data_IF_303079981766
#
_entry.id   IF_303079981766
#
_cell.length_a   1.000
_cell.length_b   1.000
_cell.length_c   1.000
_cell.angle_alpha   90.00
_cell.angle_beta   90.00
_cell.angle_gamma   90.00
#
_symmetry.space_group_name_H-M   'P 1'
#
loop_
_entity.id
_entity.type
_entity.pdbx_description
1 polymer ?
#
# COMPACT_ATOMS: atom_id res chain seq x y z
N UNK A 1 -43.53 -41.39 -22.05
CA UNK A 1 -42.32 -41.33 -20.73
C UNK A 1 -41.56 -41.42 -20.98
N UNK A 2 -40.36 -41.15 -22.24
CA UNK A 2 -39.38 -40.77 -22.11
C UNK A 2 -38.34 -39.87 -22.21
N UNK A 3 -38.87 -38.07 -22.01
CA UNK A 3 -38.25 -37.19 -22.17
C UNK A 3 -38.09 -36.20 -20.83
N UNK A 4 -38.47 -37.14 -19.62
CA UNK A 4 -38.01 -36.83 -18.36
C UNK A 4 -36.70 -37.30 -18.14
N UNK A 5 -36.02 -38.71 -18.56
CA UNK A 5 -34.46 -39.24 -18.32
C UNK A 5 -33.75 -38.65 -18.72
N UNK A 6 -33.61 -37.79 -20.12
CA UNK A 6 -33.21 -37.41 -20.61
C UNK A 6 -32.75 -36.33 -20.12
N UNK A 7 -33.85 -35.16 -19.20
CA UNK A 7 -33.43 -33.70 -18.77
C UNK A 7 -32.38 -34.12 -17.51
N UNK A 8 -32.69 -34.89 -16.85
CA UNK A 8 -32.11 -34.97 -15.71
C UNK A 8 -30.90 -35.50 -15.73
N UNK A 9 -30.44 -36.43 -16.82
CA UNK A 9 -28.94 -37.29 -17.37
C UNK A 9 -28.54 -35.89 -17.86
N UNK A 10 -28.76 -35.04 -18.58
CA UNK A 10 -28.43 -33.58 -18.96
C UNK A 10 -28.17 -32.59 -17.89
N UNK A 11 -28.69 -32.34 -16.95
CA UNK A 11 -28.66 -31.44 -15.65
C UNK A 11 -27.38 -32.25 -14.90
N UNK A 12 -27.25 -33.28 -15.01
CA UNK A 12 -26.66 -33.88 -14.38
C UNK A 12 -25.09 -34.06 -14.98
N UNK A 13 -25.40 -33.98 -15.70
CA UNK A 13 -24.13 -34.33 -17.11
C UNK A 13 -23.39 -32.55 -16.80
N UNK A 14 -24.46 -31.62 -16.57
CA UNK A 14 -23.55 -30.26 -16.25
C UNK A 14 -22.83 -29.85 -14.83
N UNK A 15 -23.77 -30.31 -14.13
CA UNK A 15 -22.94 -30.74 -12.35
C UNK A 15 -22.34 -31.01 -12.47
N UNK A 16 -21.29 -32.32 -13.24
CA UNK A 16 -20.37 -32.92 -13.32
C UNK A 16 -19.07 -31.51 -14.08
N UNK A 17 -19.54 -31.20 -15.14
CA UNK A 17 -19.06 -30.55 -15.71
C UNK A 17 -18.51 -29.35 -15.16
N UNK A 18 -18.94 -29.19 -14.43
CA UNK A 18 -18.69 -28.07 -13.72
C UNK A 18 -18.02 -28.34 -12.31
N UNK A 19 -18.54 -29.34 -11.77
CA UNK A 19 -17.62 -30.15 -10.22
C UNK A 19 -16.07 -30.57 -10.75
N UNK A 20 -15.74 -30.93 -12.14
CA UNK A 20 -14.38 -31.35 -13.11
C UNK A 20 -14.40 -30.04 -13.37
N UNK A 21 -14.62 -29.09 -13.82
CA UNK A 21 -13.94 -27.67 -14.29
C UNK A 21 -13.36 -26.91 -13.17
N UNK A 22 -13.99 -27.16 -11.92
CA UNK A 22 -13.54 -26.49 -10.37
C UNK A 22 -12.39 -27.47 -10.06
N UNK A 23 -12.60 -29.03 -10.35
CA UNK A 23 -11.65 -29.89 -9.63
C UNK A 23 -10.15 -29.39 -10.39
N UNK A 24 -10.18 -28.95 -11.94
CA UNK A 24 -9.26 -28.51 -12.85
C UNK A 24 -8.40 -27.28 -12.33
N UNK A 25 -9.52 -26.46 -12.27
CA UNK A 25 -8.35 -25.25 -11.67
C UNK A 25 -8.05 -25.36 -10.25
N UNK A 26 -8.83 -26.23 -9.44
CA UNK A 26 -8.01 -26.33 -8.35
C UNK A 26 -6.49 -27.26 -8.29
N UNK A 27 -6.49 -28.04 -8.98
CA UNK A 27 -5.29 -29.03 -9.32
C UNK A 27 -4.46 -28.16 -10.13
N UNK A 28 -4.80 -27.62 -10.91
CA UNK A 28 -3.97 -26.44 -11.76
C UNK A 28 -3.30 -25.13 -10.68
N UNK A 29 -4.63 -24.84 -9.83
CA UNK A 29 -3.55 -24.07 -8.70
C UNK A 29 -2.72 -24.73 -7.89
N UNK A 30 -2.83 -25.83 -7.33
CA UNK A 30 -2.01 -26.71 -7.19
C UNK A 30 -0.88 -26.93 -7.65
N UNK A 31 -0.92 -27.07 -8.81
CA UNK A 31 0.71 -27.76 -9.51
C UNK A 31 1.23 -26.20 -9.94
N UNK A 32 0.70 -24.93 -10.01
CA UNK A 32 1.36 -24.00 -10.17
C UNK A 32 1.72 -23.34 -8.72
N UNK A 33 1.40 -23.96 -7.66
CA UNK A 33 2.11 -24.00 -6.37
C UNK A 33 3.19 -24.67 -5.95
N UNK A 34 3.42 -25.81 -6.70
CA UNK A 34 4.03 -26.79 -6.72
C UNK A 34 5.07 -26.59 -7.57
N UNK A 35 5.30 -25.93 -8.75
CA UNK A 35 6.15 -25.79 -9.66
C UNK A 35 6.75 -24.53 -10.33
N UNK A 36 6.18 -23.34 -9.58
CA UNK A 36 6.98 -21.87 -10.00
C UNK A 36 7.63 -22.04 -8.68
N UNK A 37 8.93 -22.39 -8.50
CA UNK A 37 10.09 -21.47 -7.99
C UNK A 37 10.14 -20.28 -7.92
N UNK A 38 9.27 -19.26 -7.19
CA UNK A 38 9.64 -18.02 -7.07
C UNK A 38 10.85 -17.88 -6.15
N UNK A 39 11.93 -17.84 -6.96
CA UNK A 39 12.82 -17.31 -6.85
C UNK A 39 12.65 -15.61 -6.28
N UNK A 40 12.59 -15.67 -5.15
CA UNK A 40 12.41 -14.24 -4.74
C UNK A 40 14.05 -13.50 -5.02
N UNK A 41 13.65 -12.60 -5.68
CA UNK A 41 14.84 -11.85 -5.87
C UNK A 41 15.75 -11.54 -4.98
N UNK A 42 16.55 -10.66 -4.85
CA UNK A 42 17.30 -10.07 -4.14
C UNK A 42 16.99 -8.80 -3.43
N UNK A 43 15.67 -9.34 -3.22
CA UNK A 43 14.93 -7.67 -2.89
C UNK A 43 13.84 -8.42 -1.58
N UNK A 44 13.82 -7.37 -0.55
CA UNK A 44 13.95 -7.10 0.74
C UNK A 44 12.03 -6.10 0.65
N UNK A 45 10.74 -6.94 1.22
CA UNK A 45 9.82 -6.01 1.28
C UNK A 45 9.50 -5.76 2.72
N UNK A 46 8.46 -4.48 2.93
CA UNK A 46 7.72 -4.26 3.98
C UNK A 46 6.54 -3.97 3.51
N UNK A 47 5.44 -4.81 4.48
CA UNK A 47 4.18 -4.13 4.36
C UNK A 47 3.80 -3.78 5.60
N UNK A 48 3.42 -2.98 6.06
CA UNK A 48 2.44 -2.48 7.52
C UNK A 48 1.07 -1.72 6.53
N UNK A 49 0.35 -2.00 7.54
CA UNK A 49 -0.98 -1.18 7.67
C UNK A 49 -0.99 0.18 8.85
N UNK A 50 -1.47 1.37 8.41
CA UNK A 50 -1.79 2.54 9.52
C UNK A 50 -3.50 2.65 9.50
N UNK A 51 -3.77 2.28 10.62
CA UNK A 51 -4.92 2.70 10.86
C UNK A 51 -4.79 4.63 11.42
N UNK A 52 -6.09 5.26 11.28
CA UNK A 52 -6.12 6.39 11.77
C UNK A 52 -7.65 6.51 11.87
N UNK A 53 -8.09 7.35 13.12
CA UNK A 53 -9.42 8.09 13.40
C UNK A 53 -8.85 9.21 13.74
N UNK A 54 -10.11 9.74 13.63
CA UNK A 54 -9.93 11.44 13.69
C UNK A 54 -11.06 11.90 14.70
N UNK A 55 -10.49 13.10 15.54
CA UNK A 55 -11.45 13.48 16.76
C UNK A 55 -12.43 14.45 15.95
N UNK A 56 -13.82 14.20 16.69
CA UNK A 56 -14.90 15.04 16.35
C UNK A 56 -14.29 16.57 15.66
N UNK A 57 -12.92 16.89 16.27
CA UNK A 57 -12.42 18.30 16.08
C UNK A 57 -12.39 18.55 14.45
N UNK A 58 -12.23 17.16 14.24
CA UNK A 58 -12.24 17.33 12.20
C UNK A 58 -12.74 17.34 11.44
N UNK A 59 -13.29 18.49 10.53
CA UNK A 59 -14.31 18.18 9.37
C UNK A 59 -14.53 17.23 8.99
N UNK A 60 -14.04 15.78 9.34
CA UNK A 60 -14.13 14.78 8.59
C UNK A 60 -14.48 13.57 9.80
N UNK A 61 -14.83 13.85 11.26
CA UNK A 61 -15.45 13.39 12.15
C UNK A 61 -16.98 12.64 11.12
N UNK A 62 -17.09 11.42 11.35
CA UNK A 62 -16.30 10.15 11.87
C UNK A 62 -15.41 9.48 10.83
N UNK A 63 -14.67 10.00 9.85
CA UNK A 63 -14.43 9.65 9.10
C UNK A 63 -12.80 8.70 9.30
N UNK A 64 -12.31 7.87 8.75
CA UNK A 64 -11.29 6.81 9.05
C UNK A 64 -10.38 7.20 8.02
N UNK A 65 -9.56 6.80 7.86
CA UNK A 65 -7.85 7.01 6.72
C UNK A 65 -7.40 5.18 7.18
N UNK A 66 -6.92 4.53 6.13
CA UNK A 66 -6.47 3.24 5.76
C UNK A 66 -4.81 3.58 5.46
N UNK A 67 -3.76 3.60 5.49
CA UNK A 67 -2.77 3.58 4.66
C UNK A 67 -1.83 2.30 4.78
N UNK A 68 -2.27 1.60 3.15
CA UNK A 68 -1.36 0.30 3.12
C UNK A 68 -0.59 0.57 2.34
N UNK A 69 0.96 0.48 3.11
CA UNK A 69 1.98 0.74 2.62
C UNK A 69 2.71 -0.22 2.12
N UNK A 70 3.68 -0.47 0.86
CA UNK A 70 4.45 -1.73 0.67
C UNK A 70 5.75 -0.75 0.04
N UNK A 71 7.27 -1.22 0.91
CA UNK A 71 8.07 -1.01 0.34
C UNK A 71 9.14 -1.69 -0.19
N UNK A 72 9.37 -1.79 -0.73
CA UNK A 72 10.36 -2.98 -1.70
C UNK A 72 11.83 -2.19 -1.62
N UNK A 73 12.71 -2.94 -1.31
CA UNK A 73 14.78 -2.13 -1.57
C UNK A 73 15.50 -3.78 -1.59
N UNK A 74 16.14 -3.10 -2.05
CA UNK A 74 17.39 -3.83 -2.43
C UNK A 74 17.60 -5.26 -0.79
N UNK A 75 17.86 -6.57 -0.68
CA UNK A 75 18.17 -7.00 0.16
C UNK A 75 19.85 -7.20 1.02
N UNK A 76 20.14 -6.39 2.08
CA UNK A 76 21.06 -5.94 2.62
C UNK A 76 21.83 -7.28 3.29
N UNK A 77 22.62 -7.58 3.49
CA UNK A 77 22.44 -9.11 4.11
C UNK A 77 21.84 -8.91 6.17
N UNK A 78 20.76 -8.59 5.96
CA UNK A 78 20.12 -8.62 7.17
C UNK A 78 20.14 -10.44 7.16
N UNK A 79 20.26 -10.20 8.51
CA UNK A 79 19.94 -11.87 9.05
C UNK A 79 18.67 -12.14 9.21
N UNK A 80 17.80 -13.02 8.87
CA UNK A 80 16.43 -13.74 8.86
C UNK A 80 16.23 -13.76 10.27
N UNK A 81 15.39 -13.15 10.98
CA UNK A 81 14.95 -13.48 12.32
C UNK A 81 14.17 -14.98 12.06
N UNK A 82 14.84 -16.36 12.64
CA UNK A 82 14.18 -17.26 12.17
C UNK A 82 13.21 -17.55 13.28
N UNK A 83 12.88 -16.60 14.54
CA UNK A 83 11.96 -16.52 15.33
C UNK A 83 10.52 -15.79 14.74
N UNK A 84 11.08 -15.84 13.83
CA UNK A 84 9.27 -14.96 13.18
C UNK A 84 8.57 -15.82 11.70
N UNK A 85 9.95 -16.43 11.86
CA UNK A 85 9.55 -17.96 10.53
C UNK A 85 8.08 -17.89 10.57
N UNK A 86 8.32 -18.74 12.04
CA UNK A 86 6.99 -19.40 12.71
C UNK A 86 6.73 -18.76 14.12
N UNK A 87 5.93 -17.67 14.05
CA UNK A 87 5.13 -17.41 15.46
C UNK A 87 4.42 -18.13 15.88
N UNK A 88 4.18 -19.28 16.81
CA UNK A 88 2.87 -19.91 16.98
C UNK A 88 2.57 -18.81 17.57
N UNK A 89 0.79 -19.02 17.47
CA UNK A 89 -0.07 -18.78 18.01
C UNK A 89 -0.44 -18.57 19.49
N UNK A 90 0.83 -17.70 20.30
CA UNK A 90 1.07 -17.56 21.73
C UNK A 90 0.79 -16.50 22.14
N UNK A 91 0.03 -15.90 22.65
CA UNK A 91 -1.06 -14.84 23.44
C UNK A 91 -0.25 -13.52 23.88
N UNK A 92 1.14 -13.56 24.00
CA UNK A 92 1.80 -12.61 23.91
C UNK A 92 2.07 -11.66 22.71
N UNK A 93 1.54 -10.52 22.46
CA UNK A 93 1.67 -9.88 21.16
C UNK A 93 2.84 -8.92 21.81
N UNK A 94 3.80 -9.57 20.19
CA UNK A 94 5.43 -8.98 20.38
C UNK A 94 5.24 -7.04 20.85
N UNK A 95 6.54 -7.04 21.30
CA UNK A 95 6.48 -5.55 21.36
C UNK A 95 6.59 -4.58 19.96
N UNK A 96 6.49 -5.39 19.11
CA UNK A 96 6.11 -4.89 17.58
C UNK A 96 4.87 -4.61 17.10
N UNK A 97 4.32 -5.22 17.34
CA UNK A 97 2.59 -4.82 17.50
C UNK A 97 1.78 -3.79 17.97
N UNK A 98 1.31 -3.29 17.39
CA UNK A 98 0.64 -1.95 17.10
C UNK A 98 0.41 -1.31 18.86
N UNK A 99 1.17 -0.42 18.53
CA UNK A 99 0.27 0.36 19.82
C UNK A 99 -0.53 1.80 19.39
N UNK A 100 -1.34 2.31 20.42
CA UNK A 100 -2.14 2.98 20.15
C UNK A 100 -1.37 3.89 20.52
N UNK A 101 -1.69 5.11 19.82
CA UNK A 101 -0.92 6.68 19.66
C UNK A 101 -1.49 7.35 19.73
N UNK A 102 -2.00 8.32 20.53
CA UNK A 102 -2.80 9.45 20.85
C UNK A 102 -1.92 10.58 20.09
N UNK A 103 -1.74 11.56 19.01
CA UNK A 103 -1.45 12.55 18.34
C UNK A 103 -2.26 13.71 18.12
N UNK A 104 -1.65 15.15 17.67
CA UNK A 104 -2.13 16.01 17.44
C UNK A 104 -1.37 16.83 16.14
N UNK A 105 -2.27 17.07 15.53
CA UNK A 105 -1.76 17.72 14.34
C UNK A 105 -2.77 19.45 14.40
N UNK A 106 -1.84 20.39 13.34
CA UNK A 106 -2.52 21.87 13.84
C UNK A 106 -3.81 21.86 14.91
N UNK A 107 -3.16 21.43 16.09
CA UNK A 107 -4.38 21.95 17.22
C UNK A 107 -5.60 20.60 17.00
N UNK A 108 -5.55 19.72 16.27
CA UNK A 108 -6.43 18.84 16.25
C UNK A 108 -5.69 17.36 16.76
N UNK A 109 -6.13 16.52 17.41
CA UNK A 109 -5.86 15.50 17.89
C UNK A 109 -6.73 14.13 16.86
N UNK A 110 -5.95 12.77 17.09
CA UNK A 110 -6.49 11.71 16.17
C UNK A 110 -5.49 11.10 16.78
N UNK A 111 -6.09 9.55 16.97
CA UNK A 111 -5.93 8.32 16.76
C UNK A 111 -5.35 7.28 16.00
N UNK A 112 -3.91 6.71 15.82
CA UNK A 112 -3.32 6.18 15.30
C UNK A 112 -2.70 4.73 15.83
N UNK A 113 -2.97 3.82 15.15
CA UNK A 113 -3.04 2.60 15.04
C UNK A 113 -1.79 1.87 13.54
N UNK A 114 -0.83 1.71 14.13
CA UNK A 114 0.42 0.95 12.74
C UNK A 114 0.60 -0.54 13.46
N UNK A 115 0.06 -0.95 12.00
CA UNK A 115 0.03 -2.91 12.09
C UNK A 115 0.76 -3.18 11.34
N UNK A 116 1.96 -4.49 11.75
CA UNK A 116 2.98 -4.92 11.37
C UNK A 116 4.43 -4.33 10.52
N UNK A 117 4.41 -2.83 11.07
CA UNK A 117 5.29 -1.80 11.10
C UNK A 117 6.67 -2.64 11.48
N UNK A 118 7.22 -2.82 10.49
CA UNK A 118 8.47 -3.44 10.88
C UNK A 118 10.11 -2.45 10.65
N UNK A 119 9.78 -1.39 10.59
CA UNK A 119 10.76 0.07 10.52
C UNK A 119 11.91 -0.37 10.02
N UNK A 120 12.16 -0.72 8.94
CA UNK A 120 12.66 -1.50 7.78
C UNK A 120 13.80 -2.61 8.56
N UNK A 121 13.55 -2.67 9.93
CA UNK A 121 14.86 -3.72 9.96
C UNK A 121 14.87 -4.99 9.89
N UNK A 122 13.59 -5.43 9.60
CA UNK A 122 13.25 -7.04 9.14
C UNK A 122 13.06 -7.33 7.64
N UNK A 123 13.57 -8.49 6.94
CA UNK A 123 13.43 -8.72 5.36
C UNK A 123 12.08 -9.50 6.04
N UNK A 124 11.13 -8.75 5.33
CA UNK A 124 9.85 -10.22 5.39
C UNK A 124 9.86 -10.39 3.85
N UNK A 125 9.55 -12.30 4.20
CA UNK A 125 9.66 -13.11 3.07
C UNK A 125 8.42 -13.82 3.18
N UNK A 126 7.26 -13.10 2.14
CA UNK A 126 5.92 -13.94 2.08
C UNK A 126 6.03 -15.36 2.24
N UNK A 127 5.33 -15.72 2.68
CA UNK A 127 4.65 -17.54 2.58
C UNK A 127 4.16 -17.82 1.13
N UNK A 128 4.86 -18.80 0.38
CA UNK A 128 4.42 -19.11 -1.03
C UNK A 128 2.85 -18.96 -1.22
N UNK A 129 2.19 -19.03 -0.37
CA UNK A 129 0.98 -19.22 -0.95
C UNK A 129 0.03 -17.44 -1.18
N UNK A 130 0.39 -17.02 -0.36
CA UNK A 130 0.22 -15.35 0.18
C UNK A 130 0.72 -14.97 -1.69
N UNK A 131 2.19 -14.83 -1.83
CA UNK A 131 2.48 -14.87 -3.83
C UNK A 131 1.88 -15.52 -4.35
N UNK A 132 1.21 -16.33 -4.54
CA UNK A 132 0.42 -17.46 -5.48
C UNK A 132 -0.82 -16.33 -5.77
N UNK A 133 -1.63 -15.85 -4.79
CA UNK A 133 -2.65 -15.14 -4.61
C UNK A 133 -2.42 -13.50 -5.26
N UNK A 134 -1.41 -12.95 -4.65
CA UNK A 134 -0.85 -11.99 -5.53
C UNK A 134 -0.72 -11.66 -6.73
N UNK A 135 0.11 -12.85 -7.14
CA UNK A 135 0.21 -12.63 -8.41
C UNK A 135 -1.12 -12.93 -9.48
N UNK A 136 -1.80 -13.70 -9.24
CA UNK A 136 -3.48 -14.28 -9.69
C UNK A 136 -4.05 -12.63 -9.59
N UNK A 137 -4.10 -11.57 -8.35
CA UNK A 137 -5.00 -10.81 -8.47
C UNK A 137 -4.19 -9.78 -8.71
N UNK A 138 -2.48 -9.74 -9.53
CA UNK A 138 -1.94 -8.19 -10.07
C UNK A 138 -2.60 -8.72 -11.36
N UNK A 139 -2.44 -10.15 -12.27
CA UNK A 139 -2.77 -10.19 -13.62
C UNK A 139 -4.29 -9.98 -13.69
N UNK A 140 -5.54 -10.19 -12.91
CA UNK A 140 -6.69 -9.38 -12.84
C UNK A 140 -6.62 -7.72 -13.08
N UNK A 141 -5.83 -7.38 -11.79
CA UNK A 141 -5.80 -5.47 -12.10
C UNK A 141 -5.61 -5.26 -13.44
N UNK A 142 -4.52 -5.31 -13.63
CA UNK A 142 -3.66 -5.16 -15.27
C UNK A 142 -4.66 -5.70 -16.15
N UNK A 143 -5.04 -6.99 -16.06
CA UNK A 143 -6.42 -6.70 -17.28
C UNK A 143 -7.22 -5.91 -17.25
N UNK A 144 -7.60 -5.67 -16.47
CA UNK A 144 -8.82 -4.50 -15.48
C UNK A 144 -8.25 -3.03 -15.92
N UNK A 145 -6.90 -2.52 -16.17
CA UNK A 145 -6.12 -1.27 -16.58
C UNK A 145 -6.65 -0.61 -14.97
N UNK A 146 -6.07 -1.31 -13.66
CA UNK A 146 -6.16 -0.65 -12.57
C UNK A 146 -4.60 -0.66 -12.29
N UNK A 147 -3.71 -1.38 -13.02
CA UNK A 147 -2.05 -1.51 -12.95
C UNK A 147 -2.38 -1.59 -14.09
N UNK A 148 -0.95 -0.60 -14.06
CA UNK A 148 -0.09 -0.94 -15.50
C UNK A 148 0.98 -1.82 -15.71
N UNK A 149 1.68 -2.62 -14.78
CA UNK A 149 2.42 -3.59 -14.50
C UNK A 149 2.36 -4.97 -13.60
N UNK A 150 2.92 -5.76 -14.60
CA UNK A 150 2.62 -7.41 -13.96
C UNK A 150 3.92 -7.75 -13.14
N UNK A 151 4.57 -6.89 -12.83
CA UNK A 151 5.88 -6.77 -11.58
C UNK A 151 5.26 -6.85 -10.10
N UNK A 152 5.57 -7.82 -9.68
CA UNK A 152 5.14 -7.85 -7.85
C UNK A 152 5.82 -6.72 -7.30
N UNK A 153 7.01 -6.74 -7.16
CA UNK A 153 7.81 -5.91 -6.27
C UNK A 153 7.49 -4.82 -6.73
N UNK A 154 7.55 -3.89 -8.18
CA UNK A 154 6.83 -2.71 -8.46
C UNK A 154 5.76 -2.41 -8.99
N UNK A 155 4.93 -2.38 -7.99
CA UNK A 155 3.28 -1.71 -8.55
C UNK A 155 3.44 -0.56 -9.03
N UNK A 156 2.69 -0.40 -10.74
CA UNK A 156 2.40 0.86 -10.90
C UNK A 156 0.92 0.98 -11.07
N UNK A 157 0.31 2.45 -10.83
CA UNK A 157 -1.22 3.15 -10.89
C UNK A 157 -1.26 3.74 -12.04
N UNK A 158 -2.07 3.99 -12.78
CA UNK A 158 -2.50 4.72 -14.03
C UNK A 158 -2.42 6.12 -13.57
N UNK A 159 -2.29 7.59 -14.01
CA UNK A 159 -1.79 8.57 -13.45
C UNK A 159 -3.32 9.16 -13.76
N UNK A 160 -3.95 9.61 -12.50
CA UNK A 160 -5.28 10.02 -12.62
C UNK A 160 -5.41 11.34 -11.44
N UNK A 161 -5.00 12.29 -11.95
CA UNK A 161 -5.90 13.65 -11.34
C UNK A 161 -7.36 13.89 -10.71
N UNK A 162 -7.38 14.34 -9.46
CA UNK A 162 -8.76 14.52 -9.12
C UNK A 162 -9.16 15.42 -10.11
N UNK A 163 -10.87 15.24 -10.48
CA UNK A 163 -11.59 16.30 -11.29
C UNK A 163 -12.74 16.65 -10.41
N UNK A 164 -12.69 16.70 -8.93
CA UNK A 164 -13.51 17.15 -8.27
C UNK A 164 -13.39 18.51 -7.91
N UNK A 165 -12.40 19.13 -7.68
CA UNK A 165 -11.85 20.34 -7.74
C UNK A 165 -10.54 20.56 -8.55
N UNK A 166 -10.06 21.83 -8.07
CA UNK A 166 -8.78 22.41 -8.78
C UNK A 166 -7.43 22.02 -8.37
N UNK A 167 -6.52 22.43 -8.61
CA UNK A 167 -5.54 22.49 -7.84
C UNK A 167 -5.30 23.68 -7.28
N UNK A 168 -5.51 25.09 -7.10
CA UNK A 168 -6.12 26.09 -6.53
C UNK A 168 -7.02 25.72 -5.24
N UNK A 169 -7.63 25.64 -5.17
CA UNK A 169 -8.81 24.51 -4.50
C UNK A 169 -7.64 23.80 -3.34
N UNK A 170 -7.20 22.77 -3.74
CA UNK A 170 -6.42 22.17 -2.83
C UNK A 170 -5.35 22.51 -2.10
N UNK A 171 -4.64 23.57 -2.81
CA UNK A 171 -3.63 24.56 -2.26
C UNK A 171 -4.08 25.22 -0.87
N UNK A 172 -5.59 25.56 -1.39
CA UNK A 172 -6.21 25.98 -0.45
C UNK A 172 -6.42 25.27 1.00
N UNK A 173 -6.91 23.80 0.69
CA UNK A 173 -7.22 23.07 2.42
C UNK A 173 -5.58 22.31 2.74
N UNK A 174 -4.79 22.90 2.24
CA UNK A 174 -3.34 22.27 2.98
C UNK A 174 -3.16 22.58 4.29
N UNK A 175 -3.39 23.89 4.76
CA UNK A 175 -2.70 24.53 5.91
C UNK A 175 -3.08 23.78 6.84
N UNK A 176 -4.39 23.09 6.62
CA UNK A 176 -4.92 22.54 8.11
C UNK A 176 -5.29 20.50 7.41
N UNK A 177 -4.97 20.52 6.96
CA UNK A 177 -4.81 18.72 5.84
C UNK A 177 -3.94 17.82 6.72
N UNK A 178 -4.67 16.54 6.95
CA UNK A 178 -3.97 15.63 7.45
C UNK A 178 -3.06 15.31 6.81
N UNK A 179 -1.69 15.48 7.69
CA UNK A 179 -0.52 14.39 7.26
C UNK A 179 0.09 12.80 7.74
N UNK A 180 0.50 12.04 7.02
CA UNK A 180 1.32 11.13 7.77
C UNK A 180 2.85 11.31 7.07
N UNK A 181 4.07 10.86 7.86
CA UNK A 181 5.06 10.32 6.95
C UNK A 181 5.14 9.26 7.09
N UNK A 182 6.16 8.39 6.12
CA UNK A 182 6.31 6.86 5.97
C UNK A 182 7.82 7.05 5.91
N UNK A 183 8.73 6.74 6.51
CA UNK A 183 10.10 6.60 6.23
C UNK A 183 10.30 5.41 4.87
N UNK A 184 11.23 5.64 3.49
CA UNK A 184 11.97 5.15 3.17
C UNK A 184 13.25 3.93 3.71
N UNK A 185 12.85 2.76 3.11
CA UNK A 185 13.74 1.55 3.28
C UNK A 185 14.88 1.40 2.33
N UNK A 186 16.08 1.62 2.40
CA UNK A 186 17.17 1.28 1.27
C UNK A 186 18.37 1.02 1.85
N UNK A 187 19.17 0.54 0.91
CA UNK A 187 20.37 -0.14 1.42
C UNK A 187 21.73 1.13 1.45
N UNK A 188 21.22 1.90 -0.14
CA UNK A 188 22.83 2.70 -0.42
C UNK A 188 22.09 4.30 -0.01
N UNK A 189 23.01 4.60 0.48
CA UNK A 189 22.99 6.19 1.14
C UNK A 189 22.15 7.15 0.41
N UNK A 190 22.47 6.98 -1.11
CA UNK A 190 21.50 7.68 -2.01
C UNK A 190 20.82 6.64 -3.02
N UNK A 191 19.77 6.90 -3.24
CA UNK A 191 19.22 6.09 -4.27
C UNK A 191 17.72 6.62 -5.40
N UNK A 192 17.54 6.30 -6.62
CA UNK A 192 16.43 6.19 -7.12
C UNK A 192 15.26 5.30 -6.71
N UNK A 193 13.71 5.93 -6.48
CA UNK A 193 12.50 5.04 -5.89
C UNK A 193 11.73 5.50 -7.17
N UNK A 194 11.20 4.23 -7.59
CA UNK A 194 9.81 4.33 -8.12
C UNK A 194 9.05 3.81 -7.01
N UNK A 195 7.84 5.10 -7.41
CA UNK A 195 6.96 4.90 -6.23
C UNK A 195 5.36 5.30 -6.88
N UNK A 196 4.58 4.47 -6.27
CA UNK A 196 2.96 4.84 -6.76
C UNK A 196 1.91 4.89 -5.52
N UNK A 197 0.94 5.67 -6.03
CA UNK A 197 -0.02 5.98 -4.80
C UNK A 197 -1.47 6.08 -5.55
N UNK A 198 -2.32 5.15 -4.55
CA UNK A 198 -3.56 5.47 -4.97
C UNK A 198 -4.83 5.24 -4.09
N UNK A 199 -5.92 6.57 -3.87
CA UNK A 199 -6.85 6.73 -3.05
C UNK A 199 -7.88 6.17 -3.77
N UNK A 200 -9.02 5.24 -2.78
CA UNK A 200 -10.00 4.67 -3.29
C UNK A 200 -11.43 5.78 -3.33
N UNK A 201 -11.29 7.18 -2.72
CA UNK A 201 -12.27 7.65 -2.61
C UNK A 201 -11.93 8.55 -3.87
N UNK A 202 -12.61 8.89 -5.14
CA UNK A 202 -12.19 9.72 -6.30
C UNK A 202 -12.95 10.92 -5.96
N UNK A 203 -13.06 11.51 -4.74
CA UNK A 203 -13.71 13.08 -4.81
C UNK A 203 -12.86 13.44 -4.30
N UNK A 204 -11.63 13.01 -3.14
CA UNK A 204 -10.55 12.90 -2.30
C UNK A 204 -9.43 13.18 -3.18
N UNK A 205 -8.49 14.62 -3.63
CA UNK A 205 -6.82 14.48 -4.14
C UNK A 205 -5.93 14.53 -2.96
N UNK A 206 -4.92 13.26 -3.01
CA UNK A 206 -3.91 13.21 -2.28
C UNK A 206 -2.67 13.99 -2.54
N UNK A 207 -2.23 14.49 -1.97
CA UNK A 207 -0.56 15.21 -2.60
C UNK A 207 0.91 14.02 -1.76
N UNK A 208 1.18 13.84 -2.59
CA UNK A 208 2.91 12.81 -2.32
C UNK A 208 3.81 14.38 -2.54
N UNK A 209 4.48 14.38 -1.40
CA UNK A 209 6.24 14.50 -1.49
C UNK A 209 7.34 13.92 -1.16
N UNK A 210 8.33 13.41 -1.31
CA UNK A 210 9.50 13.16 -0.73
C UNK A 210 9.89 14.20 -0.18
N UNK A 211 10.34 13.65 1.31
CA UNK A 211 11.11 14.41 2.24
C UNK A 211 11.95 14.53 2.47
N UNK A 212 13.33 15.30 3.32
CA UNK A 212 14.90 14.54 3.79
C UNK A 212 14.31 13.96 4.62
N UNK A 213 13.66 14.65 5.67
CA UNK A 213 13.62 13.41 7.23
C UNK A 213 12.19 13.50 7.86
N UNK A 214 12.06 13.43 8.87
CA UNK A 214 10.84 13.07 9.44
C UNK A 214 11.00 14.38 10.24
N UNK A 215 12.01 15.63 10.38
CA UNK A 215 11.90 16.70 11.02
C UNK A 215 10.84 17.19 10.00
N UNK A 216 10.66 17.06 8.85
CA UNK A 216 10.00 18.48 8.16
C UNK A 216 8.40 17.62 7.98
N UNK A 217 7.97 16.73 8.49
CA UNK A 217 6.66 16.30 8.99
C UNK A 217 6.50 17.37 10.24
N UNK A 218 7.11 16.82 11.29
CA UNK A 218 7.17 17.83 12.40
C UNK A 218 6.72 19.42 12.70
N UNK A 219 7.97 19.57 11.60
CA UNK A 219 7.16 20.74 11.17
C UNK A 219 6.10 21.26 10.00
N UNK A 220 5.86 20.25 9.68
CA UNK A 220 4.47 20.74 8.85
C UNK A 220 3.38 20.88 9.71
N UNK A 221 3.39 19.78 10.79
CA UNK A 221 2.72 19.56 12.08
C UNK A 221 2.43 20.71 12.67
N UNK A 222 3.53 21.59 13.12
CA UNK A 222 3.74 22.63 13.84
C UNK A 222 3.45 24.18 13.33
N UNK A 223 3.91 24.13 12.22
CA UNK A 223 3.47 25.83 11.19
C UNK A 223 2.73 25.28 9.84
N UNK A 224 2.58 24.10 9.67
CA UNK A 224 1.99 23.84 8.09
C UNK A 224 2.85 24.31 7.12
N UNK A 225 4.37 24.27 7.60
CA UNK A 225 5.75 24.51 6.74
C UNK A 225 6.51 22.88 6.43
N UNK A 226 7.36 23.03 5.51
CA UNK A 226 8.23 21.72 5.14
C UNK A 226 8.87 21.70 3.93
N UNK A 227 10.18 21.70 4.17
CA UNK A 227 11.29 21.45 2.91
C UNK A 227 10.64 19.90 2.63
N UNK A 228 10.92 19.94 1.13
CA UNK A 228 11.10 18.72 -0.04
C UNK A 228 11.76 18.65 -0.99
N UNK A 229 11.79 17.68 -1.74
CA UNK A 229 12.25 17.27 -2.67
C UNK A 229 12.21 17.79 -4.42
N UNK A 230 12.64 18.88 -4.54
CA UNK A 230 12.09 19.66 -5.74
C UNK A 230 12.46 19.70 -7.12
N UNK A 231 13.38 17.81 -7.12
CA UNK A 231 13.50 17.86 -8.75
C UNK A 231 12.08 17.17 -9.05
N UNK A 232 12.23 17.00 -10.45
CA UNK A 232 10.88 16.70 -11.37
C UNK A 232 10.86 14.96 -11.01
N UNK A 233 9.39 14.66 -10.75
CA UNK A 233 9.24 13.64 -10.31
C UNK A 233 8.74 13.39 -8.65
N UNK A 234 9.29 13.71 -8.03
CA UNK A 234 9.51 13.78 -6.20
C UNK A 234 8.39 14.67 -5.42
N UNK A 235 7.40 14.86 -6.01
CA UNK A 235 6.09 15.94 -5.54
C UNK A 235 5.39 15.26 -6.67
N UNK A 236 3.85 15.32 -5.75
CA UNK A 236 2.82 14.95 -7.17
C UNK A 236 1.44 15.54 -6.25
N UNK A 237 0.50 16.31 -6.71
CA UNK A 237 -0.87 16.85 -6.47
C UNK A 237 -1.86 16.86 -6.82
N UNK A 238 -2.74 16.87 -6.01
CA UNK A 238 -4.40 16.39 -6.27
C UNK A 238 -4.51 15.25 -7.32
N UNK A 239 -4.75 14.52 -6.75
CA UNK A 239 -4.31 13.10 -7.36
C UNK A 239 -5.41 11.89 -6.70
N UNK A 240 -5.65 11.37 -7.61
CA UNK A 240 -6.71 9.68 -7.42
C UNK A 240 -5.64 8.66 -7.26
N UNK A 241 -4.50 8.94 -8.71
CA UNK A 241 -3.56 7.67 -8.36
C UNK A 241 -2.58 8.41 -9.15
N UNK A 242 -1.22 7.78 -8.85
CA UNK A 242 0.14 8.26 -9.69
C UNK A 242 0.93 7.42 -9.26
N UNK A 243 1.89 7.46 -10.59
CA UNK A 243 3.13 6.65 -10.83
C UNK A 243 4.23 7.74 -11.09
N UNK A 244 5.48 7.19 -10.29
CA UNK A 244 6.69 8.39 -10.86
C UNK A 244 7.81 7.80 -10.18
N UNK A 245 8.73 8.42 -11.02
CA UNK A 245 10.39 8.29 -10.44
C UNK A 245 10.62 9.56 -9.42
N UNK A 246 11.40 9.67 -8.49
CA UNK A 246 12.50 10.36 -7.48
C UNK A 246 13.39 9.80 -7.40
N UNK A 247 14.44 10.64 -7.93
CA UNK A 247 15.90 10.44 -7.96
C UNK A 247 16.68 11.40 -7.02
N UNK A 248 17.99 10.68 -6.60
CA UNK A 248 18.79 11.29 -5.62
C UNK A 248 18.40 11.35 -4.27
N UNK A 249 17.42 10.09 -3.81
CA UNK A 249 17.40 10.08 -2.85
C UNK A 249 17.79 9.96 -1.63
N UNK A 250 17.83 10.21 -0.22
CA UNK A 250 19.38 10.53 0.87
C UNK A 250 18.53 9.33 1.91
N UNK A 251 19.35 8.44 2.89
CA UNK A 251 18.92 7.71 3.96
C UNK A 251 18.28 8.23 4.55
N UNK A 252 17.63 9.35 4.82
CA UNK A 252 16.58 9.72 6.44
C UNK A 252 15.69 10.43 5.29
N UNK A 253 15.23 9.55 4.04
CA UNK A 253 14.14 11.01 3.76
C UNK A 253 12.60 9.73 3.66
N UNK A 254 11.64 10.39 3.65
CA UNK A 254 10.29 9.85 3.62
C UNK A 254 9.59 10.51 2.87
N UNK A 255 8.08 9.87 2.04
CA UNK A 255 7.50 10.11 1.59
C UNK A 255 6.48 10.63 2.65
N UNK A 256 5.93 12.10 2.46
CA UNK A 256 4.67 12.69 3.26
C UNK A 256 3.86 12.66 2.49
N UNK A 257 2.41 12.21 2.77
CA UNK A 257 1.01 12.15 2.09
C UNK A 257 -0.11 12.89 2.80
N UNK A 258 -0.22 14.20 2.21
CA UNK A 258 -1.27 15.13 2.41
C UNK A 258 -2.71 14.69 2.02
N UNK A 259 -3.59 14.75 2.96
CA UNK A 259 -5.14 14.82 2.70
C UNK A 259 -5.99 15.35 3.45
N UNK A 260 -6.86 15.90 1.87
CA UNK A 260 -8.00 17.39 3.06
C UNK A 260 -8.29 16.83 4.32
N UNK A 261 -8.72 17.27 5.02
CA UNK A 261 -9.69 16.81 6.30
C UNK A 261 -11.40 17.15 5.77
N UNK A 262 -11.67 17.20 5.21
CA UNK A 262 -13.11 16.87 4.33
C UNK A 262 -13.53 15.91 3.72
N UNK A 263 -12.99 14.90 4.72
CA UNK A 263 -13.76 13.28 4.05
C UNK A 263 -14.80 13.29 4.22
N UNK A 264 -15.67 12.71 3.05
CA UNK A 264 -16.83 12.54 3.09
C UNK A 264 -17.53 11.03 3.47
N UNK A 265 -16.38 10.18 3.46
CA UNK A 265 -16.49 8.91 3.73
C UNK A 265 -16.30 8.10 4.95
N UNK A 266 -17.13 7.35 5.96
CA UNK A 266 -16.66 6.96 6.67
C UNK A 266 -15.07 6.23 7.15
N UNK A 267 -14.79 5.69 5.34
CA UNK A 267 -13.14 5.37 5.65
C UNK A 267 -12.76 5.65 4.07
N UNK A 268 -11.53 5.92 4.03
CA UNK A 268 -10.55 6.57 3.13
C UNK A 268 -9.81 5.35 3.31
N UNK A 269 -9.08 5.18 1.68
CA UNK A 269 -7.96 3.78 1.49
C UNK A 269 -6.62 4.27 0.59
N UNK A 270 -5.59 4.79 0.89
CA UNK A 270 -4.90 5.17 0.81
C UNK A 270 -3.56 3.96 0.37
N UNK A 271 -3.38 3.27 -1.12
CA UNK A 271 -2.12 2.56 -1.08
C UNK A 271 -0.87 3.09 -1.50
N UNK A 272 0.16 2.70 -0.98
CA UNK A 272 1.07 3.44 -1.38
C UNK A 272 2.64 2.28 -1.38
N UNK A 273 2.96 2.39 -2.48
CA UNK A 273 3.82 1.40 -3.02
C UNK A 273 5.42 2.05 -3.15
N UNK A 274 6.20 1.81 -2.54
CA UNK A 274 7.76 2.35 -3.18
C UNK A 274 9.20 1.47 -3.07
N UNK A 275 9.62 1.22 -4.08
CA UNK A 275 10.68 0.59 -4.84
C UNK A 275 11.63 1.19 -5.02
N UNK A 276 12.87 0.74 -4.13
CA UNK A 276 14.17 1.06 -4.48
C UNK A 276 14.60 0.46 -5.66
N UNK A 277 15.48 1.47 -6.89
CA UNK A 277 15.89 0.93 -8.21
C UNK A 277 17.26 0.28 -8.04
N UNK A 278 17.93 -1.23 -8.80
CA UNK A 278 18.55 -1.56 -8.78
C UNK A 278 19.86 -0.58 -9.44
N UNK A 279 20.85 0.19 -8.60
CA UNK A 279 21.83 1.06 -9.32
C UNK A 279 22.94 0.01 -10.08
#
# INVERSE_FOLDING_TARGET
MSQKSTFSKLKHMKILLFIVGIAAILALLDVVEFYMPMEFEDMSVNRHSLYVHFDPVWDSYPSNIVFDVTSTWNKSNAVLDESQRFIPFDETIPDNYGTNELDSMHDKSFVRLSHQNNQCQYNFQPHHYRSTVDVIRQNIEVAMGLQLTNDLYNIQFPNVKNTSYSDSQQESKLPDAFAHFIPICMINDISNFDYSIRIDDKTLGANLYFVPSISEYNSYKQTGTFFYYTDPGCFTKNLISHSGTCSNVTQDSGIMIILPDDISRSLVKATLNIYEQKN
#
